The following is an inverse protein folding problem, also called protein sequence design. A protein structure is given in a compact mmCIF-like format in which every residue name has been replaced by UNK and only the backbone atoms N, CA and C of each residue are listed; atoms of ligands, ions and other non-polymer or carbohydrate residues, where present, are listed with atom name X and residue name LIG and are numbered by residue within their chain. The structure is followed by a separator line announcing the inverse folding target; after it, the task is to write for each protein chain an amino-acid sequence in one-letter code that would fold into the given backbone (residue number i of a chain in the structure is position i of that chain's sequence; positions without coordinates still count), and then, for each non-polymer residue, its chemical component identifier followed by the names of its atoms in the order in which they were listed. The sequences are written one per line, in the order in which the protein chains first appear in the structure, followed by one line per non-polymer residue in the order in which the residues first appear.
data_IF_083282826667
#
_entry.id   IF_083282826667
#
_cell.length_a   1.000
_cell.length_b   1.000
_cell.length_c   1.000
_cell.angle_alpha   90.00
_cell.angle_beta   90.00
_cell.angle_gamma   90.00
#
_symmetry.space_group_name_H-M   'P 1'
#
loop_
_entity.id
_entity.type
_entity.pdbx_description
1 polymer ?
#
# COMPACT_ATOMS: atom_id res chain seq x y z
N UNK A 1 -23.02 43.40 10.40
CA UNK A 1 -22.92 42.31 11.64
C UNK A 1 -21.33 42.67 11.80
N UNK A 2 -21.33 42.48 13.46
CA UNK A 2 -20.47 42.07 14.02
C UNK A 2 -19.85 40.52 13.50
N UNK A 3 -18.67 40.68 13.70
CA UNK A 3 -17.73 39.41 13.48
C UNK A 3 -18.27 38.22 15.17
N UNK A 4 -18.57 37.30 15.12
CA UNK A 4 -18.64 36.26 16.60
C UNK A 4 -17.13 36.88 17.06
N UNK A 5 -17.42 36.85 18.52
CA UNK A 5 -16.14 36.81 19.96
C UNK A 5 -15.34 35.39 19.38
N UNK A 6 -14.17 35.17 19.70
CA UNK A 6 -13.27 33.83 19.70
C UNK A 6 -13.60 33.22 20.64
N UNK A 7 -14.61 33.76 21.66
CA UNK A 7 -14.92 32.36 23.07
C UNK A 7 -16.41 32.19 22.07
N UNK A 8 -16.96 32.68 21.84
CA UNK A 8 -18.23 31.82 20.80
C UNK A 8 -17.63 30.97 19.57
N UNK A 9 -16.76 31.77 18.72
CA UNK A 9 -16.27 30.78 17.71
C UNK A 9 -15.83 29.72 18.15
N UNK A 10 -15.31 29.59 19.50
CA UNK A 10 -14.56 28.01 19.99
C UNK A 10 -15.60 27.23 20.14
N UNK A 11 -16.40 27.97 21.32
CA UNK A 11 -17.91 27.00 21.99
C UNK A 11 -18.62 26.61 21.02
N UNK A 12 -18.70 27.15 19.57
CA UNK A 12 -19.46 26.47 18.09
C UNK A 12 -18.55 25.66 17.87
N UNK A 13 -17.22 25.22 17.63
CA UNK A 13 -16.61 24.50 17.07
C UNK A 13 -16.61 23.01 18.11
N UNK A 14 -16.27 23.29 19.41
CA UNK A 14 -16.55 22.24 20.71
C UNK A 14 -17.85 21.54 20.69
N UNK A 15 -19.20 22.53 20.41
CA UNK A 15 -20.34 21.90 20.13
C UNK A 15 -20.82 21.25 19.35
N UNK A 16 -20.16 21.47 17.64
CA UNK A 16 -20.29 20.92 16.62
C UNK A 16 -19.56 19.64 16.42
N UNK A 17 -18.27 19.51 17.58
CA UNK A 17 -17.53 18.11 17.04
C UNK A 17 -17.59 17.08 18.27
N UNK A 18 -18.61 17.85 18.86
CA UNK A 18 -19.15 16.78 20.36
C UNK A 18 -19.29 15.76 19.92
N UNK A 19 -20.01 15.47 18.67
CA UNK A 19 -21.01 14.32 18.63
C UNK A 19 -20.02 13.21 17.83
N UNK A 20 -18.74 13.73 17.24
CA UNK A 20 -18.49 12.98 16.68
C UNK A 20 -18.10 11.39 16.58
N UNK A 21 -17.71 10.78 17.76
CA UNK A 21 -17.59 9.30 17.95
C UNK A 21 -18.51 8.80 18.02
N UNK A 22 -20.12 9.48 17.97
CA UNK A 22 -21.25 8.96 17.95
C UNK A 22 -21.67 8.34 16.56
N UNK A 23 -21.09 9.72 15.20
CA UNK A 23 -20.89 9.33 14.14
C UNK A 23 -20.25 7.93 14.10
N UNK A 24 -19.09 7.87 14.25
CA UNK A 24 -18.24 6.70 13.88
C UNK A 24 -19.00 5.81 14.47
N UNK A 25 -19.72 5.41 15.39
CA UNK A 25 -20.04 4.48 15.63
C UNK A 25 -21.55 4.15 14.66
N UNK A 26 -22.65 5.08 14.07
CA UNK A 26 -23.72 4.86 13.52
C UNK A 26 -23.24 5.03 12.07
N UNK A 27 -22.37 5.25 11.45
CA UNK A 27 -21.89 5.28 10.04
C UNK A 27 -21.14 4.26 9.75
N UNK A 28 -20.61 3.36 10.78
CA UNK A 28 -20.07 2.41 10.56
C UNK A 28 -20.13 0.95 11.68
N UNK A 29 -21.51 1.15 11.57
CA UNK A 29 -22.09 0.00 12.56
C UNK A 29 -22.44 -1.81 11.72
N UNK A 30 -22.36 -2.63 12.15
CA UNK A 30 -23.01 -4.05 11.49
C UNK A 30 -24.45 -3.55 10.75
N UNK A 31 -24.60 -3.90 9.88
CA UNK A 31 -25.88 -3.79 9.20
C UNK A 31 -26.17 -2.73 7.98
N UNK A 32 -25.00 -1.50 8.88
CA UNK A 32 -25.22 -0.35 7.81
C UNK A 32 -25.03 -0.62 5.78
N UNK A 33 -25.68 0.09 5.29
CA UNK A 33 -25.21 -0.14 3.31
C UNK A 33 -24.20 0.82 3.57
N UNK A 34 -23.29 1.34 2.51
CA UNK A 34 -23.05 1.55 1.69
C UNK A 34 -23.00 1.65 0.40
N UNK A 35 -22.84 3.02 -0.56
CA UNK A 35 -23.06 3.27 -1.70
C UNK A 35 -21.86 3.33 -2.79
N UNK A 36 -20.84 2.53 -3.04
CA UNK A 36 -19.93 3.03 -3.67
C UNK A 36 -19.79 3.21 -4.70
N UNK A 37 -19.63 4.38 -5.16
CA UNK A 37 -19.05 4.66 -6.45
C UNK A 37 -17.49 4.83 -6.85
N UNK A 38 -17.46 4.69 -8.07
CA UNK A 38 -16.24 4.60 -8.43
C UNK A 38 -15.09 5.53 -8.74
N UNK A 39 -13.79 5.45 -7.71
CA UNK A 39 -13.39 6.72 -7.67
C UNK A 39 -11.73 6.08 -7.74
N UNK A 40 -11.40 7.41 -8.39
CA UNK A 40 -9.17 7.35 -9.23
C UNK A 40 -9.50 8.93 -8.25
N UNK A 41 -8.13 8.48 -7.31
CA UNK A 41 -7.91 9.71 -7.03
C UNK A 41 -6.91 10.34 -7.92
N UNK A 42 -6.48 11.21 -7.53
CA UNK A 42 -4.69 12.20 -7.75
C UNK A 42 -3.95 11.14 -7.47
N UNK A 43 -2.76 11.21 -8.61
CA UNK A 43 -1.17 10.50 -8.19
C UNK A 43 -0.79 10.07 -7.40
N UNK A 44 -0.38 9.41 -6.38
CA UNK A 44 0.55 9.25 -4.83
C UNK A 44 1.09 10.76 -5.12
N UNK A 45 1.06 10.79 -3.68
CA UNK A 45 1.26 12.76 -3.18
C UNK A 45 1.08 12.97 -1.37
N UNK A 46 0.96 11.44 -1.10
CA UNK A 46 0.48 12.12 0.72
C UNK A 46 2.10 11.75 1.47
N UNK A 47 3.03 11.04 0.70
CA UNK A 47 4.39 10.85 0.84
C UNK A 47 5.33 12.16 0.43
N UNK A 48 6.10 12.68 1.14
CA UNK A 48 6.99 12.97 1.09
C UNK A 48 7.78 13.27 -0.50
N UNK A 49 7.96 11.52 -0.91
CA UNK A 49 9.00 10.98 -1.38
C UNK A 49 7.89 11.32 -2.88
N UNK A 50 6.89 12.05 -2.83
CA UNK A 50 5.78 12.00 -4.05
C UNK A 50 6.02 13.19 -4.47
N UNK A 51 5.65 13.75 -5.68
CA UNK A 51 5.59 15.40 -6.12
C UNK A 51 3.72 15.63 -6.02
N UNK A 52 4.14 16.66 -5.37
CA UNK A 52 2.62 17.56 -5.37
C UNK A 52 1.64 17.45 -6.76
N UNK A 53 0.54 16.99 -6.97
CA UNK A 53 -0.04 17.02 -8.09
C UNK A 53 -0.33 18.40 -8.93
N UNK A 54 0.23 18.65 -9.63
CA UNK A 54 0.12 20.04 -11.02
C UNK A 54 -1.30 20.62 -10.67
N UNK A 55 -2.57 19.71 -9.99
CA UNK A 55 -4.18 20.59 -10.02
C UNK A 55 -4.05 20.74 -8.64
N UNK A 56 -3.19 20.69 -7.37
CA UNK A 56 -3.41 21.25 -6.25
C UNK A 56 -2.00 22.00 -6.00
N UNK A 57 -2.79 23.28 -5.44
CA UNK A 57 -1.42 23.67 -5.53
C UNK A 57 -1.42 24.01 -3.41
N UNK A 58 0.16 24.55 -2.73
CA UNK A 58 0.01 24.68 -1.62
C UNK A 58 -1.03 24.91 -0.80
N UNK A 59 -1.77 26.91 -1.34
CA UNK A 59 -3.34 27.12 -0.74
C UNK A 59 -4.38 25.91 -0.85
N UNK A 60 -4.25 25.33 -1.88
CA UNK A 60 -5.36 24.18 -1.62
C UNK A 60 -4.98 23.39 -0.45
N UNK A 61 -3.62 22.69 -0.13
CA UNK A 61 -3.16 22.08 0.70
C UNK A 61 -3.56 22.63 2.52
N UNK A 62 -3.57 23.52 2.46
CA UNK A 62 -3.79 24.34 3.94
C UNK A 62 -5.07 25.54 3.95
N UNK A 63 -5.34 25.35 5.29
CA UNK A 63 -6.41 26.28 5.87
C UNK A 63 -6.42 27.24 5.58
N UNK A 64 -7.75 27.71 4.95
CA UNK A 64 -7.93 29.45 4.67
C UNK A 64 -8.49 29.83 5.27
N UNK A 65 -8.59 31.39 5.16
CA UNK A 65 -8.64 32.08 6.40
C UNK A 65 -10.26 32.00 7.37
N UNK A 66 -10.97 31.89 6.46
CA UNK A 66 -12.43 31.03 6.84
C UNK A 66 -12.69 29.81 6.88
N UNK A 67 -11.75 29.34 6.66
CA UNK A 67 -11.74 27.75 7.05
C UNK A 67 -10.80 27.62 8.59
N UNK A 68 -9.91 28.48 9.11
CA UNK A 68 -9.33 28.30 9.84
C UNK A 68 -10.43 28.43 11.32
N UNK A 69 -11.36 29.29 10.65
CA UNK A 69 -12.56 29.32 11.73
C UNK A 69 -13.67 28.01 12.19
N UNK A 70 -13.29 26.90 11.04
CA UNK A 70 -14.36 25.89 11.21
C UNK A 70 -14.27 24.98 12.73
N UNK A 71 -15.20 23.77 12.31
CA UNK A 71 -15.31 23.42 13.62
C UNK A 71 -14.34 21.76 12.48
N UNK A 72 -14.21 20.84 12.81
CA UNK A 72 -13.70 19.31 11.99
C UNK A 72 -14.98 19.09 11.17
N UNK A 73 -15.89 19.28 11.45
CA UNK A 73 -16.90 18.43 11.17
C UNK A 73 -17.55 19.60 9.89
N UNK A 74 -17.32 21.12 10.32
CA UNK A 74 -17.70 21.80 9.21
C UNK A 74 -16.41 21.75 7.86
N UNK A 75 -15.70 21.78 7.90
CA UNK A 75 -14.20 21.62 7.61
C UNK A 75 -14.79 20.10 6.37
N UNK A 76 -14.91 19.01 7.01
CA UNK A 76 -15.00 17.64 6.12
C UNK A 76 -16.69 18.13 5.36
N UNK A 77 -17.34 18.87 5.45
CA UNK A 77 -18.85 19.04 5.07
C UNK A 77 -18.87 19.73 4.08
N UNK A 78 -17.06 20.64 3.94
CA UNK A 78 -17.76 21.51 3.22
C UNK A 78 -17.16 21.08 1.39
N UNK A 79 -17.80 20.78 0.46
CA UNK A 79 -17.29 20.53 -0.60
C UNK A 79 -16.18 20.62 -1.40
N UNK A 80 -15.16 21.80 -1.11
CA UNK A 80 -13.90 22.20 -1.41
C UNK A 80 -13.24 20.98 -0.80
N UNK A 81 -13.35 20.46 0.14
CA UNK A 81 -12.60 19.23 0.85
C UNK A 81 -12.93 18.24 0.86
N UNK A 82 -13.82 17.50 0.03
CA UNK A 82 -14.28 16.00 -1.01
C UNK A 82 -12.98 15.45 -1.31
N UNK A 83 -12.93 14.16 -1.37
CA UNK A 83 -11.78 13.32 -2.22
C UNK A 83 -11.41 13.72 -3.47
N UNK A 84 -10.07 14.35 -3.36
CA UNK A 84 -9.80 14.74 -5.06
C UNK A 84 -9.58 13.88 -6.31
N UNK A 85 -10.81 13.57 -7.67
CA UNK A 85 -10.45 13.16 -8.47
C UNK A 85 -9.74 13.52 -9.47
N UNK A 86 -9.08 12.46 -10.65
CA UNK A 86 -8.47 12.51 -11.54
C UNK A 86 -9.40 12.64 -12.76
N UNK A 87 -10.94 12.23 -12.66
CA UNK A 87 -11.69 12.53 -14.13
C UNK A 87 -13.24 12.55 -13.51
N UNK A 88 -13.86 13.38 -13.42
CA UNK A 88 -15.28 13.94 -13.36
C UNK A 88 -16.38 13.40 -14.07
N UNK A 89 -15.76 12.78 -15.19
CA UNK A 89 -17.06 12.31 -16.35
C UNK A 89 -17.59 10.78 -16.15
N UNK A 90 -16.96 10.53 -14.74
CA UNK A 90 -17.72 8.46 -14.60
C UNK A 90 -18.70 8.86 -13.11
N UNK A 91 -18.80 10.13 -12.46
CA UNK A 91 -19.73 9.85 -11.18
C UNK A 91 -20.85 10.00 -11.18
N UNK A 92 -21.85 9.83 -12.39
CA UNK A 92 -23.33 10.04 -12.38
C UNK A 92 -23.65 8.75 -12.41
N UNK A 93 -22.85 7.94 -13.19
CA UNK A 93 -23.85 6.74 -13.29
C UNK A 93 -24.53 5.60 -11.86
N UNK A 94 -26.04 6.11 -11.66
CA UNK A 94 -26.96 5.09 -10.88
C UNK A 94 -26.72 3.43 -11.62
N UNK A 95 -26.40 2.91 -12.43
CA UNK A 95 -25.86 1.69 -13.08
C UNK A 95 -24.49 1.38 -12.66
N UNK A 96 -23.81 2.05 -12.11
CA UNK A 96 -22.05 2.03 -11.63
C UNK A 96 -22.10 1.96 -10.13
N UNK A 97 -23.16 1.41 -9.84
CA UNK A 97 -23.07 1.90 -8.18
C UNK A 97 -22.80 0.57 -7.54
N UNK A 98 -22.10 0.15 -6.47
CA UNK A 98 -21.90 -0.85 -5.98
C UNK A 98 -22.52 -0.72 -4.30
N UNK A 99 -23.96 -1.73 -3.96
CA UNK A 99 -23.72 -1.79 -2.91
C UNK A 99 -23.36 -2.72 -1.81
N UNK A 100 -22.96 -2.51 -0.88
CA UNK A 100 -21.97 -3.26 0.27
C UNK A 100 -22.80 -3.07 1.75
N UNK A 101 -22.94 -4.67 2.22
CA UNK A 101 -23.12 -4.36 3.87
C UNK A 101 -22.30 -4.58 4.62
N UNK A 102 -21.79 -3.49 5.46
CA UNK A 102 -21.32 -3.73 6.62
C UNK A 102 -21.32 -5.06 8.05
N UNK A 103 -20.67 -5.81 7.33
CA UNK A 103 -20.40 -7.21 8.68
C UNK A 103 -20.09 -6.44 9.83
N UNK A 104 -18.62 -6.51 9.88
CA UNK A 104 -18.53 -5.81 10.91
C UNK A 104 -17.39 -4.84 10.66
N UNK A 105 -16.80 -4.36 12.16
CA UNK A 105 -15.35 -3.24 12.17
C UNK A 105 -14.22 -4.30 12.33
N UNK A 106 -13.37 -4.41 11.76
CA UNK A 106 -12.01 -5.06 11.76
C UNK A 106 -11.09 -4.13 12.65
N UNK A 107 -11.02 -2.90 12.32
CA UNK A 107 -10.03 -1.69 13.10
C UNK A 107 -10.47 -0.43 12.86
N UNK A 108 -9.99 0.35 13.79
CA UNK A 108 -10.06 1.91 13.51
C UNK A 108 -11.32 1.86 14.56
N UNK A 109 -11.96 1.38 15.44
CA UNK A 109 -13.35 1.71 16.53
C UNK A 109 -12.58 2.38 17.50
N UNK A 110 -13.80 3.19 17.51
CA UNK A 110 -13.48 4.28 18.93
C UNK A 110 -13.34 3.62 19.96
N UNK A 111 -12.64 3.91 20.88
CA UNK A 111 -12.19 3.01 22.79
C UNK A 111 -10.79 3.16 22.95
N UNK A 112 -10.76 2.47 23.53
CA UNK A 112 -9.39 2.29 24.52
C UNK A 112 -8.56 1.79 23.55
N UNK A 113 -7.16 2.66 23.30
CA UNK A 113 -6.29 1.91 22.20
C UNK A 113 -6.49 2.67 20.69
N UNK A 114 -7.84 3.78 20.53
CA UNK A 114 -8.41 4.17 19.55
C UNK A 114 -6.68 5.21 18.27
N UNK A 115 -6.06 4.34 17.55
CA UNK A 115 -5.71 5.32 16.61
C UNK A 115 -5.89 6.08 15.26
N UNK A 116 -6.14 7.31 15.31
CA UNK A 116 -6.25 8.22 14.50
C UNK A 116 -6.13 7.79 12.58
N UNK A 117 -6.95 8.00 12.26
CA UNK A 117 -6.84 7.43 10.81
C UNK A 117 -7.83 6.10 10.05
N UNK A 118 -7.67 5.48 9.24
CA UNK A 118 -8.43 4.84 8.27
C UNK A 118 -9.24 3.96 8.81
N UNK A 119 -10.37 3.67 8.62
CA UNK A 119 -11.54 2.52 9.20
C UNK A 119 -11.28 1.27 9.01
N UNK A 120 -10.87 0.34 9.14
CA UNK A 120 -11.02 -1.36 8.33
C UNK A 120 -12.28 -1.84 8.87
N UNK A 121 -12.92 -2.52 7.53
CA UNK A 121 -14.43 -3.25 8.16
C UNK A 121 -14.27 -4.14 7.08
N UNK A 122 -15.21 -4.65 7.19
CA UNK A 122 -15.63 -6.20 6.59
C UNK A 122 -16.73 -5.79 5.72
N UNK A 123 -17.20 -6.21 5.12
CA UNK A 123 -18.32 -6.23 4.00
C UNK A 123 -18.35 -7.36 3.36
N UNK A 124 -19.97 -7.29 3.02
CA UNK A 124 -20.71 -8.35 1.89
C UNK A 124 -21.27 -7.23 0.53
N UNK A 125 -21.14 -7.83 0.00
CA UNK A 125 -21.37 -7.02 -1.50
C UNK A 125 -22.82 -7.45 -1.67
N UNK A 126 -23.91 -6.55 -1.54
CA UNK A 126 -25.27 -6.95 -1.34
C UNK A 126 -26.03 -6.60 -3.27
N UNK A 127 -25.03 -5.71 -3.58
CA UNK A 127 -25.68 -5.13 -5.34
C UNK A 127 -24.31 -4.82 -5.95
N UNK A 128 -24.40 -5.94 -7.27
CA UNK A 128 -22.83 -5.39 -7.99
C UNK A 128 -23.35 -4.82 -9.43
N UNK A 129 -22.71 -3.79 -9.51
CA UNK A 129 -23.42 -2.78 -10.80
C UNK A 129 -23.93 -3.47 -12.19
N UNK A 130 -24.86 -3.23 -12.75
CA UNK A 130 -25.56 -3.73 -13.77
C UNK A 130 -24.93 -3.40 -15.31
N UNK A 131 -24.25 -2.62 -15.11
CA UNK A 131 -23.43 -2.60 -16.11
C UNK A 131 -21.89 -2.20 -16.34
N UNK A 132 -21.57 -3.09 -17.18
CA UNK A 132 -20.08 -3.35 -16.80
C UNK A 132 -19.65 -1.64 -17.69
N UNK A 133 -18.63 -1.13 -17.08
CA UNK A 133 -18.13 0.44 -17.90
C UNK A 133 -17.22 -0.27 -19.36
N UNK A 134 -17.27 0.49 -20.24
CA UNK A 134 -16.69 -0.38 -21.58
C UNK A 134 -14.91 0.35 -21.50
N UNK A 135 -14.14 0.88 -20.57
CA UNK A 135 -12.88 0.07 -20.13
C UNK A 135 -13.01 0.11 -18.33
N UNK A 136 -13.00 -0.73 -18.29
CA UNK A 136 -12.72 -1.05 -17.01
C UNK A 136 -11.33 -1.54 -16.53
N UNK A 137 -11.20 -0.40 -15.15
CA UNK A 137 -9.70 -0.62 -14.47
C UNK A 137 -9.61 -1.48 -13.76
N UNK A 138 -10.03 -2.09 -13.02
CA UNK A 138 -10.53 -3.01 -12.37
C UNK A 138 -11.61 -4.31 -12.05
N UNK A 139 -11.10 -5.24 -11.74
CA UNK A 139 -12.42 -6.40 -11.29
C UNK A 139 -13.20 -5.88 -10.70
N UNK A 140 -14.91 -6.58 -11.08
CA UNK A 140 -15.80 -6.11 -10.00
C UNK A 140 -16.20 -7.04 -9.34
N UNK A 141 -16.45 -6.62 -7.99
CA UNK A 141 -16.62 -7.53 -7.13
C UNK A 141 -18.50 -8.11 -7.23
N UNK A 142 -18.61 -9.38 -7.20
CA UNK A 142 -19.68 -10.06 -7.69
C UNK A 142 -20.64 -9.99 -6.22
N UNK A 143 -22.18 -10.54 -6.42
CA UNK A 143 -22.89 -10.31 -5.26
C UNK A 143 -22.49 -11.51 -4.05
N UNK A 144 -22.32 -10.76 -2.68
CA UNK A 144 -22.37 -11.78 -1.91
C UNK A 144 -20.57 -12.53 -1.77
N UNK A 145 -19.94 -11.54 -2.53
CA UNK A 145 -18.65 -11.55 -2.00
C UNK A 145 -18.30 -10.76 -1.10
N UNK A 146 -17.49 -11.26 -0.10
CA UNK A 146 -16.77 -10.61 1.33
C UNK A 146 -15.45 -9.74 0.70
N UNK A 147 -15.86 -8.14 0.97
CA UNK A 147 -14.46 -7.18 0.59
C UNK A 147 -13.99 -6.81 1.93
N UNK A 148 -12.65 -6.65 2.05
CA UNK A 148 -11.91 -5.65 3.23
C UNK A 148 -11.95 -3.67 2.37
N UNK A 149 -12.73 -3.12 3.54
CA UNK A 149 -12.65 -1.77 2.99
C UNK A 149 -12.24 -0.84 4.35
N UNK A 150 -10.84 -0.28 3.41
CA UNK A 150 -10.19 0.75 3.94
C UNK A 150 -10.73 2.55 4.03
N UNK A 151 -11.29 2.54 5.07
CA UNK A 151 -12.22 3.94 4.59
C UNK A 151 -11.44 5.48 5.24
N UNK A 152 -11.02 6.53 4.03
CA UNK A 152 -10.35 7.37 4.82
C UNK A 152 -11.16 8.64 4.63
N UNK A 153 -12.09 8.60 6.57
CA UNK A 153 -12.77 9.62 6.87
C UNK A 153 -12.25 10.59 7.15
N UNK A 154 -11.84 11.73 6.44
CA UNK A 154 -11.05 13.02 7.67
C UNK A 154 -11.88 13.41 8.50
N UNK A 155 -12.96 12.93 8.92
CA UNK A 155 -13.57 13.53 10.58
C UNK A 155 -13.23 12.83 11.80
N UNK A 156 -12.55 11.24 11.59
CA UNK A 156 -11.89 10.29 12.23
C UNK A 156 -10.49 10.32 12.15
N UNK A 157 -9.88 11.53 11.38
CA UNK A 157 -8.19 12.19 11.57
C UNK A 157 -8.18 12.96 12.47
N UNK A 158 -8.16 12.86 13.49
CA UNK A 158 -8.48 13.79 14.91
C UNK A 158 -6.35 13.38 15.27
N UNK A 159 -6.32 14.79 15.02
CA UNK A 159 -4.79 14.90 15.96
C UNK A 159 -3.77 14.00 16.16
N UNK A 160 -3.47 13.77 15.18
CA UNK A 160 -1.78 13.05 15.25
C UNK A 160 -1.04 14.07 15.33
N UNK A 161 -0.31 14.56 16.37
CA UNK A 161 0.49 15.47 16.85
C UNK A 161 1.94 15.39 16.27
N UNK A 162 1.79 15.36 14.77
CA UNK A 162 3.48 15.49 13.96
C UNK A 162 2.90 16.58 13.39
N UNK A 163 4.22 17.99 14.61
CA UNK A 163 4.20 19.22 14.31
C UNK A 163 4.67 19.56 12.92
N UNK A 164 5.05 18.71 12.15
CA UNK A 164 5.44 18.77 10.69
C UNK A 164 4.37 18.69 9.75
N UNK A 165 3.14 18.49 10.05
CA UNK A 165 2.29 18.14 9.49
C UNK A 165 1.02 19.15 9.98
N UNK A 166 1.44 19.76 11.06
CA UNK A 166 0.02 20.71 11.38
C UNK A 166 0.23 21.95 10.69
N UNK A 167 0.46 22.15 9.60
CA UNK A 167 0.40 23.02 8.03
C UNK A 167 -0.90 22.63 6.92
N UNK A 168 -1.10 21.04 7.17
CA UNK A 168 -1.33 20.49 6.01
C UNK A 168 -2.83 20.18 6.33
N UNK A 169 -4.09 20.51 6.06
CA UNK A 169 -5.40 20.26 5.92
C UNK A 169 -5.90 18.39 6.50
N UNK A 170 -6.50 18.38 7.27
CA UNK A 170 -6.57 16.99 7.89
C UNK A 170 -7.23 16.36 6.16
N UNK A 171 -8.16 16.95 5.67
CA UNK A 171 -8.86 15.85 4.38
C UNK A 171 -7.94 15.51 3.71
N UNK A 172 -6.67 16.50 3.04
CA UNK A 172 -5.66 16.70 2.37
C UNK A 172 -4.33 14.82 3.08
N UNK A 173 -4.50 15.61 4.38
CA UNK A 173 -3.69 14.06 5.06
C UNK A 173 -4.52 12.50 4.72
N UNK A 174 -5.44 12.90 4.54
CA UNK A 174 -6.38 11.59 4.32
C UNK A 174 -6.67 11.47 3.04
N UNK A 175 -6.86 12.10 2.24
CA UNK A 175 -6.87 12.25 0.34
C UNK A 175 -5.30 11.40 0.56
N UNK A 176 -4.31 12.05 0.65
CA UNK A 176 -3.06 11.52 0.47
C UNK A 176 -2.91 10.52 0.78
N UNK A 177 -3.18 9.64 2.17
CA UNK A 177 -2.94 8.62 2.27
C UNK A 177 -3.85 7.19 1.57
N UNK A 178 -5.05 7.81 1.38
CA UNK A 178 -5.71 7.27 0.27
C UNK A 178 -5.06 7.08 -1.06
N UNK A 179 -4.38 8.10 -1.47
CA UNK A 179 -3.66 8.58 -2.53
C UNK A 179 -2.94 7.47 -3.01
N UNK A 180 -1.82 7.53 -2.07
CA UNK A 180 -0.39 6.75 -2.28
C UNK A 180 -0.83 5.05 -1.63
N UNK A 181 -1.73 4.32 -1.08
CA UNK A 181 -1.89 2.98 -0.95
C UNK A 181 -2.99 2.62 -1.99
N UNK A 182 -3.54 3.65 -2.94
CA UNK A 182 -4.40 3.30 -4.11
C UNK A 182 -3.05 3.04 -5.22
N UNK A 183 -2.25 4.03 -4.97
CA UNK A 183 -1.47 4.02 -6.63
C UNK A 183 -0.55 2.52 -6.09
N UNK A 184 -0.38 2.05 -4.93
CA UNK A 184 0.12 0.95 -4.58
C UNK A 184 -0.19 -0.37 -5.26
N UNK A 185 -1.33 -0.35 -4.92
CA UNK A 185 -2.41 -1.70 -5.29
C UNK A 185 -2.42 -1.52 -6.41
N UNK A 186 -2.81 0.05 -7.38
CA UNK A 186 -3.15 0.04 -8.43
C UNK A 186 -2.24 -0.10 -9.16
N UNK A 187 -0.61 -0.25 -9.42
CA UNK A 187 0.62 -0.34 -9.54
C UNK A 187 0.61 -2.06 -9.63
N UNK A 188 0.48 -3.07 -8.69
CA UNK A 188 0.53 -4.27 -8.29
C UNK A 188 -0.67 -5.23 -9.34
N UNK A 189 -1.79 -4.30 -9.42
CA UNK A 189 -2.95 -4.55 -9.98
C UNK A 189 -2.63 -4.54 -11.74
N UNK A 190 -1.62 -3.61 -11.99
CA UNK A 190 -1.55 -3.52 -13.80
C UNK A 190 -0.78 -4.75 -13.87
N UNK A 191 0.23 -4.96 -13.06
CA UNK A 191 0.99 -6.11 -13.26
C UNK A 191 1.04 -7.11 -12.34
N UNK A 192 -0.16 -7.95 -12.56
CA UNK A 192 -1.26 -8.88 -12.24
C UNK A 192 -0.47 -9.39 -11.30
N UNK A 193 -0.06 -8.82 -10.06
CA UNK A 193 0.73 -9.18 -9.04
C UNK A 193 -0.30 -9.18 -7.64
N UNK A 194 -1.44 -8.80 -7.83
CA UNK A 194 -2.75 -8.99 -6.59
C UNK A 194 -3.33 -10.12 -6.94
N UNK A 195 -3.85 -10.90 -5.64
CA UNK A 195 -4.76 -11.82 -5.58
C UNK A 195 -4.15 -13.18 -5.63
N UNK A 196 -5.05 -13.93 -5.29
CA UNK A 196 -4.13 -15.19 -5.41
C UNK A 196 -3.70 -15.57 -7.06
N UNK A 197 -2.14 -16.42 -6.83
CA UNK A 197 -1.35 -16.98 -5.52
C UNK A 197 -0.40 -15.84 -5.39
N UNK A 198 -0.54 -14.66 -5.66
CA UNK A 198 0.38 -13.64 -4.90
C UNK A 198 0.39 -13.02 -4.00
N UNK A 199 1.40 -12.21 -3.23
CA UNK A 199 1.56 -11.93 -1.76
C UNK A 199 0.49 -11.00 -1.50
N UNK A 200 0.50 -10.34 -2.32
CA UNK A 200 -0.97 -8.95 -2.30
C UNK A 200 -2.31 -9.51 -2.96
N UNK A 201 -2.79 -8.85 -1.65
CA UNK A 201 -4.27 -9.40 -1.89
C UNK A 201 -5.08 -8.83 -3.14
N UNK A 202 -6.50 -9.37 -3.97
CA UNK A 202 -6.96 -8.88 -4.93
C UNK A 202 -7.14 -7.39 -4.56
N UNK A 203 -6.84 -6.53 -5.71
CA UNK A 203 -7.82 -5.40 -5.27
C UNK A 203 -8.49 -4.84 -6.38
N UNK A 204 -9.87 -4.55 -5.91
CA UNK A 204 -11.14 -3.89 -6.33
C UNK A 204 -11.25 -3.03 -6.50
N UNK A 205 -9.88 -2.13 -6.91
CA UNK A 205 -10.50 -0.28 -6.98
C UNK A 205 -10.61 0.26 -5.96
N UNK A 206 -10.41 1.91 -6.01
CA UNK A 206 -10.85 3.09 -5.57
C UNK A 206 -12.32 3.17 -5.51
N UNK A 207 -12.82 3.99 -4.51
CA UNK A 207 -14.30 4.16 -4.52
C UNK A 207 -14.70 5.49 -3.65
N UNK A 208 -15.82 5.91 -3.71
CA UNK A 208 -16.21 7.09 -2.48
C UNK A 208 -17.16 6.71 -1.92
N UNK A 209 -17.55 6.98 -1.35
CA UNK A 209 -19.50 6.85 -0.51
C UNK A 209 -19.73 7.83 -0.04
N UNK A 210 -20.79 8.16 -0.30
CA UNK A 210 -21.43 9.76 0.61
C UNK A 210 -22.00 9.24 2.02
N UNK A 211 -21.67 10.04 3.58
CA UNK A 211 -22.15 9.57 4.55
C UNK A 211 -22.52 10.76 5.12
N UNK A 212 -23.87 10.37 6.13
CA UNK A 212 -24.48 11.61 6.47
C UNK A 212 -23.49 11.75 8.03
N UNK A 213 -24.34 12.58 9.34
CA UNK A 213 -24.49 12.80 10.03
C UNK A 213 -25.45 12.65 11.07
N UNK A 214 -25.42 12.63 12.37
CA UNK A 214 -26.72 12.51 13.54
C UNK A 214 -26.33 14.29 14.11
N UNK A 215 -25.24 15.05 13.60
CA UNK A 215 -25.07 15.89 14.10
C UNK A 215 -26.43 17.37 13.41
N UNK A 216 -27.27 17.67 14.34
CA UNK A 216 -28.57 18.58 13.47
C UNK A 216 -28.67 19.32 12.64
N UNK A 217 -27.34 20.28 13.35
CA UNK A 217 -26.58 21.68 12.32
C UNK A 217 -26.21 20.94 10.81
N UNK A 218 -26.11 19.77 10.49
CA UNK A 218 -25.97 18.74 9.11
C UNK A 218 -26.54 18.09 8.51
N UNK A 219 -27.80 17.70 9.33
CA UNK A 219 -28.57 16.30 8.99
C UNK A 219 -29.13 16.39 7.61
N UNK A 220 -29.14 17.35 6.51
CA UNK A 220 -29.07 17.72 5.40
C UNK A 220 -28.01 17.33 4.46
N UNK A 221 -26.73 17.22 4.71
CA UNK A 221 -25.11 17.36 4.19
C UNK A 221 -25.14 15.97 4.25
N UNK A 222 -23.97 15.67 3.04
CA UNK A 222 -23.20 14.35 3.18
C UNK A 222 -22.04 14.97 2.52
N UNK A 223 -21.46 14.16 3.09
CA UNK A 223 -19.45 14.50 2.82
C UNK A 223 -19.08 13.07 2.34
N UNK A 224 -18.46 13.35 0.87
CA UNK A 224 -17.79 12.20 0.21
C UNK A 224 -16.48 11.65 1.07
N UNK A 225 -16.56 10.41 0.99
CA UNK A 225 -14.93 10.09 2.22
C UNK A 225 -14.70 8.91 1.06
N UNK A 226 -12.95 8.84 0.87
CA UNK A 226 -12.76 7.45 -0.12
C UNK A 226 -12.46 6.37 0.52
N UNK A 227 -12.46 5.37 -0.51
CA UNK A 227 -12.59 4.09 0.11
C UNK A 227 -11.65 3.20 -0.63
N UNK A 228 -11.04 2.11 -0.04
CA UNK A 228 -9.90 1.70 -0.80
C UNK A 228 -10.66 0.29 -0.21
N UNK A 229 -10.39 -0.90 -1.97
CA UNK A 229 -11.61 -2.25 -1.84
C UNK A 229 -10.67 -3.28 -2.34
N UNK A 230 -10.47 -4.25 -1.02
CA UNK A 230 -9.55 -5.44 -2.04
C UNK A 230 -10.15 -6.30 -1.12
N UNK A 231 -9.71 -7.90 -1.96
CA UNK A 231 -10.13 -9.04 -1.03
C UNK A 231 -10.37 -9.12 0.26
N UNK A 232 -10.75 -9.42 1.13
CA UNK A 232 -11.02 -10.23 2.44
C UNK A 232 -10.34 -11.14 2.32
N UNK A 233 -9.12 -10.97 3.18
CA UNK A 233 -8.46 -12.41 3.92
C UNK A 233 -9.10 -13.17 4.99
N UNK A 234 -9.73 -13.99 4.74
CA UNK A 234 -9.67 -14.99 5.59
C UNK A 234 -8.85 -15.79 6.50
N UNK A 235 -8.20 -14.94 7.60
CA UNK A 235 -6.92 -15.97 8.17
C UNK A 235 -6.65 -15.17 9.39
N UNK A 236 -5.63 -15.57 9.65
CA UNK A 236 -4.76 -14.79 11.57
C UNK A 236 -3.18 -14.35 10.88
N UNK A 237 -3.25 -13.30 11.38
CA UNK A 237 -1.83 -12.22 11.29
C UNK A 237 -0.65 -13.19 11.95
N UNK A 238 0.75 -13.16 11.34
CA UNK A 238 2.03 -13.87 11.49
C UNK A 238 2.44 -13.84 13.14
N UNK A 239 2.62 -12.54 13.25
CA UNK A 239 2.49 -11.85 14.88
C UNK A 239 1.28 -12.55 15.70
N UNK A 240 0.37 -12.99 15.98
CA UNK A 240 -0.22 -13.78 16.26
C UNK A 240 -0.17 -15.28 16.88
N UNK A 241 0.36 -15.86 15.87
CA UNK A 241 0.83 -17.31 15.62
C UNK A 241 2.18 -17.56 16.13
N UNK A 242 3.22 -16.54 16.62
CA UNK A 242 4.93 -16.87 17.05
C UNK A 242 4.89 -15.74 17.98
N UNK A 243 5.95 -16.45 19.09
CA UNK A 243 6.81 -15.47 19.49
C UNK A 243 8.06 -15.53 18.90
N UNK A 244 9.03 -14.77 19.68
CA UNK A 244 10.78 -14.76 19.47
C UNK A 244 11.22 -16.12 20.04
N UNK A 245 10.32 -17.05 20.94
CA UNK A 245 10.74 -18.42 20.85
C UNK A 245 10.19 -19.33 19.82
N UNK A 246 9.57 -18.96 18.83
CA UNK A 246 8.64 -20.18 17.75
C UNK A 246 7.46 -20.10 18.34
N UNK A 247 6.56 -21.21 17.26
CA UNK A 247 5.47 -21.02 17.39
C UNK A 247 4.15 -21.22 18.39
N UNK A 248 3.11 -20.71 18.47
CA UNK A 248 2.24 -20.56 19.64
C UNK A 248 1.75 -22.27 20.01
N UNK A 249 1.75 -23.07 18.95
CA UNK A 249 1.29 -24.21 18.45
C UNK A 249 1.60 -24.81 17.52
N UNK A 250 1.76 -26.46 17.60
CA UNK A 250 2.60 -27.60 16.92
C UNK A 250 1.72 -27.47 15.36
N UNK A 251 0.37 -27.15 15.68
CA UNK A 251 -0.91 -27.00 14.54
C UNK A 251 -1.78 -25.88 14.73
N UNK A 252 -1.83 -25.25 14.09
CA UNK A 252 -2.56 -24.02 13.74
C UNK A 252 -3.61 -24.05 12.64
N UNK A 253 -4.99 -24.15 13.82
CA UNK A 253 -6.10 -24.17 13.35
C UNK A 253 -6.37 -23.24 13.04
N UNK A 254 -7.12 -22.11 11.57
CA UNK A 254 -7.62 -21.03 11.48
C UNK A 254 -9.00 -21.03 11.52
N UNK A 255 -9.95 -21.99 10.98
CA UNK A 255 -11.19 -22.00 11.41
C UNK A 255 -11.80 -22.72 12.04
N UNK A 256 -12.47 -22.57 13.15
CA UNK A 256 -13.31 -23.51 14.04
C UNK A 256 -14.44 -24.45 13.42
N UNK A 257 -14.48 -24.20 12.42
CA UNK A 257 -16.09 -24.78 11.85
C UNK A 257 -16.20 -25.40 10.59
N UNK A 258 -14.85 -25.90 10.09
CA UNK A 258 -14.38 -26.27 8.52
C UNK A 258 -14.18 -27.59 9.02
N UNK A 259 -14.52 -28.37 7.73
CA UNK A 259 -14.06 -29.07 7.55
C UNK A 259 -12.87 -29.08 6.96
N UNK A 260 -12.06 -30.19 7.31
CA UNK A 260 -10.95 -29.88 6.77
C UNK A 260 -10.46 -29.75 5.28
N UNK A 261 -9.42 -29.18 4.67
CA UNK A 261 -7.99 -28.16 5.96
C UNK A 261 -8.42 -27.09 5.52
N UNK A 262 -8.82 -26.45 7.28
CA UNK A 262 -8.42 -25.36 7.99
C UNK A 262 -7.48 -25.15 8.58
N UNK A 263 -6.35 -25.90 8.51
CA UNK A 263 -5.00 -25.81 9.47
C UNK A 263 -4.05 -26.40 8.57
N UNK A 264 -2.63 -26.05 9.57
CA UNK A 264 -1.31 -26.13 8.79
C UNK A 264 -0.36 -26.65 9.64
N UNK A 265 0.40 -26.79 9.46
CA UNK A 265 1.67 -27.54 10.99
C UNK A 265 3.20 -26.38 10.76
N UNK A 266 3.08 -26.23 12.40
CA UNK A 266 4.37 -25.05 12.11
C UNK A 266 5.88 -25.58 12.20
N UNK A 267 5.54 -26.97 11.63
CA UNK A 267 7.08 -27.22 11.42
C UNK A 267 8.01 -26.42 10.89
N UNK A 268 9.53 -27.44 10.68
CA UNK A 268 10.44 -25.97 9.85
C UNK A 268 10.15 -25.97 8.46
N UNK A 269 9.53 -27.09 8.34
CA UNK A 269 9.46 -26.91 6.51
C UNK A 269 7.99 -26.14 5.91
N UNK A 270 7.36 -26.17 6.58
CA UNK A 270 6.15 -25.74 6.16
C UNK A 270 6.14 -24.06 6.39
N UNK A 271 7.35 -24.02 7.83
CA UNK A 271 7.20 -22.44 7.97
C UNK A 271 8.55 -21.87 6.91
N UNK A 272 9.19 -22.36 6.53
CA UNK A 272 9.97 -22.35 5.70
C UNK A 272 9.36 -22.26 3.88
N UNK A 273 8.30 -23.03 3.69
CA UNK A 273 7.47 -22.54 2.36
C UNK A 273 6.81 -21.37 2.58
N UNK A 274 6.03 -20.95 3.73
CA UNK A 274 5.58 -19.51 3.67
C UNK A 274 6.75 -18.56 3.94
N UNK A 275 7.77 -18.27 4.48
CA UNK A 275 9.22 -17.60 4.08
C UNK A 275 9.17 -17.83 3.27
N UNK A 276 9.39 -18.54 1.85
CA UNK A 276 9.78 -18.45 0.58
C UNK A 276 8.49 -17.62 -0.41
N UNK A 277 7.22 -18.19 0.01
CA UNK A 277 6.67 -17.39 -0.70
C UNK A 277 6.42 -16.04 -0.25
N UNK A 278 7.14 -15.50 0.85
CA UNK A 278 6.94 -13.98 1.09
C UNK A 278 7.90 -13.15 0.39
N UNK A 279 9.31 -14.00 0.26
CA UNK A 279 10.80 -13.67 -0.13
C UNK A 279 10.51 -13.69 -1.62
N UNK A 280 9.68 -14.79 -2.52
CA UNK A 280 9.57 -14.57 -3.74
C UNK A 280 8.73 -13.45 -4.31
N UNK A 281 7.41 -13.31 -3.33
CA UNK A 281 6.35 -12.16 -3.70
C UNK A 281 6.81 -10.73 -3.38
N UNK A 282 7.83 -10.82 -2.40
CA UNK A 282 8.32 -8.95 -2.01
C UNK A 282 9.62 -8.66 -3.62
N UNK A 283 10.09 -9.70 -3.69
CA UNK A 283 10.71 -9.43 -5.14
C UNK A 283 10.36 -9.19 -5.96
N UNK A 284 9.34 -9.86 -6.34
CA UNK A 284 8.73 -9.28 -7.82
C UNK A 284 7.88 -8.20 -7.67
N UNK A 285 7.73 -7.59 -6.17
CA UNK A 285 6.91 -6.23 -5.81
C UNK A 285 7.97 -5.41 -6.37
N UNK A 286 9.41 -5.74 -5.65
CA UNK A 286 10.54 -4.87 -5.77
C UNK A 286 11.00 -4.63 -7.80
N UNK A 287 10.88 -6.38 -8.69
CA UNK A 287 11.33 -5.61 -9.46
C UNK A 287 10.29 -5.48 -10.29
N UNK A 288 9.51 -5.18 -10.19
CA UNK A 288 7.98 -3.96 -11.30
C UNK A 288 8.27 -1.87 -10.57
N UNK A 289 9.19 -2.04 -9.33
CA UNK A 289 9.49 -0.88 -9.13
C UNK A 289 8.39 -0.45 -7.79
N UNK A 290 8.17 -1.47 -7.17
CA UNK A 290 7.27 -1.15 -5.43
C UNK A 290 8.14 -1.83 -4.08
N UNK A 291 7.99 -0.97 -3.70
CA UNK A 291 9.08 -1.40 -2.57
C UNK A 291 7.69 -1.22 -1.50
N UNK A 292 7.65 -2.01 -0.96
CA UNK A 292 6.66 -2.56 0.80
C UNK A 292 6.95 -1.39 1.80
N UNK A 293 8.23 -1.15 1.92
CA UNK A 293 8.53 -0.23 2.99
C UNK A 293 8.26 -0.96 4.89
N UNK A 294 7.08 -1.42 4.95
CA UNK A 294 6.99 -2.67 5.98
C UNK A 294 6.64 -3.63 6.11
N UNK A 295 7.20 -4.68 5.57
CA UNK A 295 7.70 -6.39 5.91
C UNK A 295 7.78 -6.87 7.04
N UNK A 296 6.68 -6.70 7.54
CA UNK A 296 6.48 -6.76 9.00
C UNK A 296 5.49 -8.17 9.15
N UNK A 297 5.31 -8.92 10.63
CA UNK A 297 4.61 -10.15 10.74
C UNK A 297 3.01 -9.81 10.88
N UNK A 298 3.32 -8.47 11.87
CA UNK A 298 1.66 -8.05 12.07
C UNK A 298 1.27 -7.83 10.82
N UNK A 299 1.79 -7.24 9.32
CA UNK A 299 1.20 -7.23 8.23
C UNK A 299 1.43 -8.25 7.48
N UNK A 300 1.28 -9.84 7.43
CA UNK A 300 1.28 -10.82 6.51
C UNK A 300 0.31 -11.71 7.18
N UNK A 301 -0.75 -12.24 6.49
CA UNK A 301 -2.09 -12.42 7.24
C UNK A 301 -2.13 -14.29 6.37
N UNK A 302 -1.75 -15.14 7.08
CA UNK A 302 -1.93 -16.98 6.33
C UNK A 302 -3.09 -16.77 6.41
N UNK A 303 -3.41 -17.13 5.29
CA UNK A 303 -5.24 -18.28 5.46
C UNK A 303 -4.83 -19.51 4.65
N UNK A 304 -5.80 -20.13 4.79
CA UNK A 304 -6.02 -21.69 4.41
C UNK A 304 -7.16 -21.84 3.07
N UNK A 305 -7.72 -20.55 2.63
CA UNK A 305 -8.89 -19.99 2.22
C UNK A 305 -8.56 -19.06 0.86
N UNK A 306 -9.34 -19.21 -0.20
CA UNK A 306 -9.41 -18.48 -1.00
C UNK A 306 -10.68 -18.52 -1.67
N UNK A 307 -11.66 -17.45 -1.86
CA UNK A 307 -12.45 -16.97 -1.69
C UNK A 307 -13.56 -18.16 -1.49
N UNK A 308 -13.11 -18.62 -0.47
CA UNK A 308 -14.54 -19.53 0.00
C UNK A 308 -14.12 -21.07 0.44
N UNK A 309 -13.00 -21.23 -0.68
CA UNK A 309 -12.50 -22.41 -1.29
C UNK A 309 -11.40 -22.50 -0.55
N UNK A 310 -10.93 -24.13 0.30
CA UNK A 310 -9.83 -24.00 0.82
C UNK A 310 -8.89 -24.54 0.05
N UNK A 311 -7.45 -24.27 0.73
CA UNK A 311 -6.29 -24.31 0.13
C UNK A 311 -5.41 -25.68 0.38
N UNK A 312 -5.05 -26.33 -0.42
CA UNK A 312 -4.01 -27.93 -0.03
C UNK A 312 -2.61 -26.85 0.70
N UNK A 313 -2.41 -25.93 0.33
CA UNK A 313 -1.32 -25.29 1.26
C UNK A 313 -1.46 -24.00 1.69
N UNK A 314 -0.72 -23.34 2.76
CA UNK A 314 -0.58 -22.00 3.51
C UNK A 314 -0.67 -21.60 2.61
N UNK A 315 -1.85 -20.04 2.40
CA UNK A 315 -0.97 -18.92 1.34
C UNK A 315 -0.88 -17.42 2.11
N UNK A 316 0.41 -17.09 2.17
CA UNK A 316 0.82 -15.65 2.82
C UNK A 316 0.62 -14.77 2.05
N UNK A 317 -0.50 -14.07 2.48
CA UNK A 317 -0.70 -12.45 2.17
C UNK A 317 -0.13 -10.88 2.77
N UNK A 318 0.46 -10.18 2.15
CA UNK A 318 1.16 -9.25 2.40
C UNK A 318 0.18 -8.07 2.40
N UNK A 319 -0.14 -7.36 3.78
CA UNK A 319 -1.09 -6.47 3.43
C UNK A 319 -0.59 -5.00 4.24
N UNK A 320 -1.28 -4.01 4.17
CA UNK A 320 -0.78 -2.41 4.66
C UNK A 320 0.21 -1.64 3.90
N UNK A 321 -0.19 -1.84 2.06
CA UNK A 321 0.40 -1.13 1.73
C UNK A 321 0.05 0.55 1.75
N UNK A 322 -0.07 0.80 2.52
CA UNK A 322 -0.16 2.50 3.15
C UNK A 322 1.09 3.14 3.40
N UNK A 323 2.14 2.45 3.39
CA UNK A 323 3.43 3.24 3.07
C UNK A 323 4.06 2.92 1.99
N UNK A 324 4.20 2.07 1.20
CA UNK A 324 4.38 1.18 0.24
C UNK A 324 4.77 2.34 -0.93
N UNK A 325 6.09 2.21 -2.17
CA UNK A 325 6.50 2.93 -2.65
C UNK A 325 6.62 2.62 -4.01
N UNK A 326 6.18 3.50 -4.92
CA UNK A 326 5.65 3.28 -6.11
C UNK A 326 6.87 4.24 -6.98
N UNK A 327 8.12 3.36 -7.53
CA UNK A 327 9.24 4.41 -7.94
C UNK A 327 9.30 4.90 -8.91
N UNK A 328 8.52 4.83 -9.61
CA UNK A 328 8.82 5.40 -10.95
C UNK A 328 8.17 6.73 -11.17
N UNK A 329 7.20 6.96 -10.09
CA UNK A 329 6.13 8.03 -9.79
C UNK A 329 6.48 9.06 -8.64
N UNK A 330 7.82 8.55 -8.22
CA UNK A 330 8.47 9.45 -6.57
C UNK A 330 9.19 10.91 -7.56
N UNK A 331 9.01 11.90 -7.07
CA UNK A 331 10.01 13.34 -7.09
C UNK A 331 11.41 12.65 -7.50
N UNK A 332 12.20 11.96 -7.21
CA UNK A 332 13.27 11.05 -7.56
C UNK A 332 13.45 10.01 -7.66
N UNK A 333 12.83 8.92 -9.01
CA UNK A 333 13.07 7.91 -8.72
C UNK A 333 14.75 7.43 -8.26
N UNK A 334 13.91 6.15 -7.60
CA UNK A 334 15.34 5.40 -7.36
C UNK A 334 16.22 4.05 -8.72
N UNK A 335 15.26 4.05 -9.46
CA UNK A 335 15.06 3.04 -10.38
C UNK A 335 16.35 1.55 -9.96
N UNK A 336 15.98 1.49 -8.76
CA UNK A 336 16.98 0.67 -8.34
C UNK A 336 17.16 -1.30 -9.21
N UNK A 337 16.11 -1.44 -9.61
CA UNK A 337 16.06 -2.89 -10.19
C UNK A 337 15.62 -2.34 -11.87
N UNK A 338 15.47 -1.37 -12.25
CA UNK A 338 14.69 -0.93 -13.75
C UNK A 338 16.03 -1.48 -14.96
N UNK A 339 17.01 -1.95 -14.33
CA UNK A 339 18.09 -1.98 -15.59
C UNK A 339 18.27 -4.04 -15.18
N UNK A 340 17.75 -4.56 -13.93
CA UNK A 340 18.06 -5.94 -13.69
C UNK A 340 16.77 -7.04 -15.01
N UNK A 341 17.07 -7.66 -15.99
CA UNK A 341 16.50 -8.34 -16.88
C UNK A 341 15.63 -9.20 -16.13
N UNK A 342 15.83 -9.38 -15.03
CA UNK A 342 14.83 -10.75 -14.29
C UNK A 342 14.45 -10.27 -12.42
N UNK A 343 13.57 -11.26 -12.22
CA UNK A 343 13.94 -10.36 -10.75
C UNK A 343 15.60 -10.82 -9.96
N UNK A 344 15.45 -9.42 -9.25
CA UNK A 344 16.82 -9.78 -8.34
C UNK A 344 16.86 -10.69 -7.85
N UNK A 345 18.23 -11.58 -7.29
CA UNK A 345 18.18 -12.90 -6.51
C UNK A 345 17.69 -12.22 -5.16
N UNK A 346 16.62 -12.87 -4.49
CA UNK A 346 16.65 -12.50 -3.07
C UNK A 346 17.37 -12.57 -1.98
N UNK A 347 18.50 -13.08 -2.06
CA UNK A 347 20.01 -12.75 -1.25
C UNK A 347 20.32 -11.19 -1.49
N UNK A 348 20.04 -10.56 -2.42
CA UNK A 348 20.63 -8.64 -2.41
C UNK A 348 19.78 -8.09 -1.24
N UNK A 349 18.61 -8.69 -1.14
CA UNK A 349 17.73 -8.30 -0.07
C UNK A 349 17.24 -8.67 0.97
N UNK A 350 17.14 -10.01 1.17
CA UNK A 350 16.65 -10.73 2.07
C UNK A 350 17.52 -10.89 3.29
N UNK A 351 18.70 -10.25 3.60
CA UNK A 351 19.59 -10.56 4.80
C UNK A 351 18.81 -10.10 6.12
N UNK A 352 19.57 -10.44 6.88
CA UNK A 352 19.09 -10.53 8.12
C UNK A 352 18.47 -9.39 8.98
N UNK A 353 18.95 -7.79 8.80
CA UNK A 353 18.26 -6.76 8.86
C UNK A 353 17.01 -6.75 9.09
N UNK A 354 16.56 -7.50 7.48
CA UNK A 354 15.23 -7.34 6.97
C UNK A 354 14.29 -8.39 7.93
N UNK A 355 15.04 -9.29 8.12
CA UNK A 355 14.02 -10.42 8.23
C UNK A 355 14.00 -10.82 10.09
N UNK A 356 14.97 -10.45 10.60
CA UNK A 356 14.94 -10.87 12.13
C UNK A 356 13.69 -10.26 13.00
N UNK A 357 13.11 -9.57 11.82
CA UNK A 357 11.63 -9.43 12.63
C UNK A 357 10.36 -10.79 12.87
N UNK A 358 10.82 -11.56 11.84
CA UNK A 358 10.29 -12.83 11.32
C UNK A 358 10.85 -13.81 12.30
N UNK A 359 11.93 -13.76 13.44
CA UNK A 359 12.86 -14.19 14.85
C UNK A 359 11.50 -14.99 15.45
N UNK A 360 11.65 -16.70 15.30
CA UNK A 360 10.56 -17.74 15.67
C UNK A 360 10.05 -18.35 14.38
N UNK A 361 10.20 -17.98 13.39
CA UNK A 361 9.53 -18.16 12.26
C UNK A 361 10.82 -18.88 11.58
N UNK A 362 11.63 -18.33 11.02
CA UNK A 362 13.20 -18.54 11.03
C UNK A 362 14.18 -19.10 11.88
N UNK A 363 14.78 -19.89 11.54
CA UNK A 363 15.96 -20.41 12.20
C UNK A 363 16.62 -19.70 13.39
N UNK A 364 16.61 -19.34 14.82
CA UNK A 364 16.95 -18.73 15.16
C UNK A 364 19.33 -18.61 15.19
N UNK A 365 19.08 -19.94 14.89
CA UNK A 365 21.16 -20.18 14.58
C UNK A 365 21.45 -19.25 13.45
N UNK A 366 20.43 -18.99 12.17
CA UNK A 366 20.62 -17.98 11.08
C UNK A 366 21.37 -17.03 11.76
N UNK A 367 20.42 -16.25 12.65
CA UNK A 367 20.90 -14.78 13.15
C UNK A 367 22.34 -15.03 13.29
N UNK A 368 22.73 -13.30 12.71
CA UNK A 368 24.44 -12.77 12.90
C UNK A 368 25.15 -12.72 13.98
N UNK A 369 26.24 -13.44 14.23
CA UNK A 369 27.03 -13.71 15.74
C UNK A 369 26.88 -12.14 15.92
N UNK A 370 26.64 -11.93 17.73
CA UNK A 370 27.10 -10.15 18.03
C UNK A 370 28.18 -9.76 17.42
N UNK A 371 28.06 -8.63 17.45
CA UNK A 371 29.14 -7.90 16.53
C UNK A 371 29.71 -7.90 14.59
N UNK A 372 29.08 -8.82 14.26
CA UNK A 372 29.29 -9.22 12.89
C UNK A 372 27.70 -8.77 12.21
N UNK A 373 26.80 -7.83 12.19
CA UNK A 373 25.96 -7.44 10.88
C UNK A 373 26.32 -8.43 9.99
N UNK A 374 25.50 -8.82 9.12
CA UNK A 374 25.81 -9.00 8.29
C UNK A 374 26.30 -10.57 7.50
N UNK A 375 26.97 -11.08 8.81
CA UNK A 375 27.22 -12.34 8.82
C UNK A 375 26.27 -13.62 8.58
N UNK A 376 25.70 -13.76 7.41
CA UNK A 376 24.77 -15.02 7.93
C UNK A 376 24.65 -15.90 7.22
N UNK A 377 25.76 -17.00 7.23
CA UNK A 377 25.56 -17.93 6.18
C UNK A 377 25.02 -19.06 5.95
N UNK A 378 24.36 -18.97 7.17
CA UNK A 378 23.04 -20.54 6.85
C UNK A 378 22.02 -20.12 6.19
N UNK A 379 21.79 -18.81 6.58
CA UNK A 379 20.48 -17.95 5.63
C UNK A 379 20.75 -17.62 4.46
N UNK A 380 22.56 -17.16 4.23
CA UNK A 380 22.61 -17.21 2.55
C UNK A 380 22.51 -18.70 2.00
N UNK A 381 22.95 -19.54 2.77
CA UNK A 381 22.96 -21.00 1.60
C UNK A 381 21.71 -20.99 1.96
N UNK A 382 20.54 -20.84 2.77
CA UNK A 382 19.32 -21.52 2.20
C UNK A 382 18.69 -20.26 1.09
N UNK A 383 18.96 -19.56 0.90
CA UNK A 383 18.26 -18.55 -0.11
C UNK A 383 18.68 -19.09 -1.56
N UNK A 384 20.21 -19.42 -1.31
CA UNK A 384 20.62 -19.85 -2.31
C UNK A 384 19.98 -21.31 -3.23
N UNK A 385 20.07 -22.29 -2.08
CA UNK A 385 19.12 -23.52 -2.35
C UNK A 385 17.59 -23.46 -2.61
N UNK A 386 17.15 -22.70 -2.31
CA UNK A 386 15.82 -22.35 -2.33
C UNK A 386 15.32 -21.91 -3.71
N UNK A 387 15.94 -20.46 -4.16
CA UNK A 387 15.58 -19.37 -5.23
C UNK A 387 16.80 -19.91 -6.21
N UNK A 388 17.66 -20.79 -6.31
CA UNK A 388 18.73 -21.13 -7.72
C UNK A 388 20.38 -20.68 -7.34
N UNK A 389 21.00 -21.23 -8.19
CA UNK A 389 22.10 -20.92 -7.86
C UNK A 389 22.29 -19.28 -8.65
N UNK A 390 23.61 -18.38 -8.05
CA UNK A 390 23.80 -17.14 -8.20
C UNK A 390 24.36 -17.03 -9.69
N UNK A 391 24.68 -17.77 -10.45
CA UNK A 391 25.59 -17.71 -11.69
C UNK A 391 24.59 -18.42 -12.88
N UNK A 392 23.78 -19.88 -12.88
CA UNK A 392 23.03 -20.01 -13.59
C UNK A 392 21.69 -19.60 -13.33
N UNK A 393 20.71 -18.72 -13.51
CA UNK A 393 19.32 -19.02 -12.81
C UNK A 393 18.46 -18.41 -13.97
N UNK A 394 17.32 -18.83 -13.99
CA UNK A 394 16.01 -18.37 -15.39
C UNK A 394 14.90 -17.86 -14.44
N UNK A 395 15.00 -17.57 -13.21
CA UNK A 395 13.98 -16.69 -12.58
C UNK A 395 14.53 -15.32 -12.27
N UNK A 396 15.26 -15.53 -11.20
CA UNK A 396 16.29 -14.35 -10.81
C UNK A 396 17.72 -14.34 -10.87
N UNK A 397 18.10 -12.97 -10.99
CA UNK A 397 19.87 -12.34 -11.54
C UNK A 397 20.06 -11.76 -10.32
N UNK A 398 21.81 -11.36 -10.13
CA UNK A 398 22.40 -11.10 -9.03
C UNK A 398 22.89 -9.71 -9.77
N UNK A 399 22.95 -10.16 -11.32
CA UNK A 399 24.17 -8.57 -12.06
C UNK A 399 22.73 -8.04 -12.78
N UNK A 400 22.98 -6.69 -12.74
CA UNK A 400 22.08 -5.68 -13.74
C UNK A 400 22.25 -5.33 -15.15
N UNK A 401 21.65 -5.95 -16.07
CA UNK A 401 22.54 -5.28 -17.69
C UNK A 401 22.62 -3.88 -17.73
N UNK A 402 23.87 -3.38 -17.91
CA UNK A 402 24.70 -2.81 -17.99
C UNK A 402 23.85 -2.24 -19.29
N UNK A 403 23.56 -0.59 -19.80
CA UNK A 403 23.57 -0.15 -20.67
C UNK A 403 24.29 0.25 -21.67
N UNK A 404 23.94 -0.31 -22.87
CA UNK A 404 24.98 -0.72 -23.94
C UNK A 404 25.04 0.67 -24.21
N UNK A 405 26.00 1.78 -23.92
CA UNK A 405 26.19 2.91 -24.60
C UNK A 405 25.62 3.28 -25.50
N UNK A 406 25.09 4.19 -26.20
CA UNK A 406 24.70 4.53 -27.70
C UNK A 406 26.55 4.52 -28.37
N UNK A 407 26.93 3.31 -28.73
CA UNK A 407 28.16 3.82 -29.86
C UNK A 407 27.85 5.51 -30.66
N UNK A 408 28.52 6.50 -30.21
CA UNK A 408 28.70 7.79 -30.95
C UNK A 408 28.69 7.58 -32.67
N UNK A 409 27.78 7.44 -33.15
CA UNK A 409 27.20 7.44 -34.68
C UNK A 409 27.52 8.45 -34.87
N UNK A 410 29.36 9.03 -35.71
CA UNK A 410 29.97 10.18 -36.23
C UNK A 410 30.98 10.59 -35.27
N UNK A 411 32.24 9.70 -35.53
CA UNK A 411 33.49 10.19 -35.92
C UNK A 411 33.49 10.28 -37.63
N UNK A 412 32.84 10.74 -38.19
CA UNK A 412 33.09 10.98 -39.88
C UNK A 412 34.96 11.05 -40.13
N UNK A 413 35.59 9.75 -40.58
CA UNK A 413 37.24 10.40 -40.79
C UNK A 413 37.11 11.60 -41.71
N UNK A 414 37.82 12.81 -41.12
CA UNK A 414 38.61 13.69 -41.68
C UNK A 414 40.07 13.30 -42.01
N UNK A 415 40.73 13.82 -43.23
CA UNK A 415 41.47 13.10 -43.98
C UNK A 415 43.12 13.67 -43.54
N UNK A 416 44.04 12.31 -43.58
CA UNK A 416 45.10 12.89 -43.23
C UNK A 416 46.07 13.78 -43.60
N UNK A 417 47.02 14.50 -42.36
CA UNK A 417 47.73 15.51 -42.59
C UNK A 417 49.29 15.22 -43.56
N UNK A 418 49.53 16.18 -44.77
CA UNK A 418 50.85 15.72 -45.62
C UNK A 418 51.95 15.76 -45.01
N UNK A 419 53.14 14.59 -44.29
CA UNK A 419 54.19 14.78 -43.74
C UNK A 419 54.94 15.63 -44.62
N UNK A 420 55.50 16.73 -43.88
CA UNK A 420 56.80 17.20 -44.58
C UNK A 420 57.81 16.21 -44.29
N UNK A 421 59.18 15.95 -45.16
CA UNK A 421 60.09 16.07 -45.39
C UNK A 421 61.37 16.44 -44.60
N UNK A 422 61.77 16.38 -43.63
CA UNK A 422 63.18 17.25 -43.11
C UNK A 422 64.26 15.97 -43.18
N UNK A 423 65.18 16.40 -44.46
CA UNK A 423 66.75 16.35 -44.47
C UNK A 423 67.61 16.13 -43.24
N UNK A 424 68.23 14.28 -42.75
CA UNK A 424 69.41 14.28 -41.86
C UNK A 424 70.15 15.08 -42.38
N UNK A 425 71.52 15.64 -41.33
CA UNK A 425 72.76 15.76 -41.51
C UNK A 425 73.42 14.91 -40.83
N UNK A 426 74.51 13.93 -41.27
CA UNK A 426 75.26 12.88 -40.79
C UNK A 426 76.49 13.40 -39.90
N UNK A 427 76.83 12.75 -39.09
CA UNK A 427 78.06 12.40 -38.04
C UNK A 427 78.70 11.59 -38.30
N UNK A 428 79.77 11.85 -38.79
CA UNK A 428 81.17 10.31 -38.71
C UNK A 428 82.27 10.72 -37.39
N UNK A 429 82.31 9.42 -36.97
CA UNK A 429 83.14 9.81 -35.10
C UNK A 429 84.82 9.60 -36.17
N UNK A 430 86.01 9.55 -35.66
CA UNK A 430 85.86 8.99 -34.11
C UNK A 430 86.08 9.92 -33.16
#
# INVERSE_FOLDING_TARGET
MASPSPEETAATRLGEDGAILLDHQWIYSPGRRLHLQQHKPLPPYGSHLYPIPQTLSSQDMMLSNDEKNYSLRRLVFDPRNAPKTHSMNNQNDPSSLIEVEIVRMIGGSPGAGYQPGPQKILCKVVVSPSTLPNKQEHDIPFEGQLLFLKIFDALFWHKATDITKRAIKLTIQADGAFSDEFGAYDHLYKKKLTGFPNVAPQFYGGWTTAVKTLHPSFANQTRNVAVLATEFIEGTCLDQLFTVAGPNAEVVNLYGDAKPPGAFTTNRDDRMKIIKQLMDGTISQEHIGLDHCEVYPENVIISMRNKGESLEEPWAVLVGYGRALVDHVRTRPAKMWEHFPLKHHPILRCGWPRWKFFAGWIPAAWASPPGKADDVPLLNQWVVLTFGRLDVNEIYTIFPTMPTSPQPEGLSTSPEPERQSVSAVPQGQP
#
